data_IF_301154381841
#
_entry.id   IF_301154381841
#
_cell.length_a   1.000
_cell.length_b   1.000
_cell.length_c   1.000
_cell.angle_alpha   90.00
_cell.angle_beta   90.00
_cell.angle_gamma   90.00
#
_symmetry.space_group_name_H-M   'P 1'
#
loop_
_entity.id
_entity.type
_entity.pdbx_description
1 polymer ?
#
# COMPACT_ATOMS: atom_id res chain seq x y z
N UNK A 1 3.07 -9.16 -33.77
CA UNK A 1 2.72 -9.60 -32.90
C UNK A 1 3.89 -9.26 -31.77
N UNK A 2 5.26 -9.22 -32.17
CA UNK A 2 6.15 -8.72 -31.02
C UNK A 2 6.17 -7.27 -30.48
N UNK A 3 5.51 -6.55 -31.58
CA UNK A 3 5.29 -5.45 -30.70
C UNK A 3 4.31 -4.98 -29.53
N UNK A 4 3.15 -5.96 -29.62
CA UNK A 4 2.15 -5.87 -28.70
C UNK A 4 2.46 -6.97 -27.37
N UNK A 5 3.16 -7.58 -27.64
CA UNK A 5 4.13 -8.18 -26.72
C UNK A 5 4.81 -7.39 -25.55
N UNK A 6 5.62 -6.47 -26.40
CA UNK A 6 6.12 -4.54 -25.24
C UNK A 6 5.61 -4.29 -24.91
N UNK A 7 4.53 -3.76 -25.87
CA UNK A 7 3.56 -2.81 -25.20
C UNK A 7 2.89 -3.55 -23.64
N UNK A 8 2.33 -4.67 -23.58
CA UNK A 8 1.52 -5.15 -22.83
C UNK A 8 2.50 -5.13 -21.49
N UNK A 9 3.98 -5.50 -22.43
CA UNK A 9 5.11 -5.44 -20.75
C UNK A 9 5.45 -4.35 -20.04
N UNK A 10 5.17 -3.16 -20.96
CA UNK A 10 5.48 -1.79 -20.70
C UNK A 10 3.94 -1.36 -20.11
N UNK A 11 3.42 -1.28 -20.11
CA UNK A 11 1.63 -0.63 -19.46
C UNK A 11 1.63 -1.78 -18.13
N UNK A 12 2.26 -3.16 -18.28
CA UNK A 12 2.04 -3.47 -16.67
C UNK A 12 3.01 -3.12 -15.52
N UNK A 13 4.18 -2.64 -16.23
CA UNK A 13 5.22 -2.11 -16.01
C UNK A 13 4.74 -0.50 -14.70
N UNK A 14 3.89 0.03 -15.52
CA UNK A 14 4.07 1.26 -15.63
C UNK A 14 2.16 1.22 -14.24
N UNK A 15 1.62 0.11 -14.72
CA UNK A 15 0.63 0.05 -13.59
C UNK A 15 1.37 -0.45 -11.99
N UNK A 16 2.02 -1.37 -12.27
CA UNK A 16 2.82 -1.71 -11.09
C UNK A 16 3.55 -0.85 -10.41
N UNK A 17 4.09 0.25 -10.95
CA UNK A 17 4.57 1.57 -10.85
C UNK A 17 3.80 2.88 -10.11
N UNK A 18 2.69 3.02 -10.81
CA UNK A 18 1.41 4.07 -10.34
C UNK A 18 1.08 3.05 -9.01
N UNK A 19 0.51 1.82 -8.75
CA UNK A 19 0.08 1.29 -7.60
C UNK A 19 0.93 1.11 -6.34
N UNK A 20 2.62 0.94 -6.70
CA UNK A 20 3.80 1.19 -5.93
C UNK A 20 3.48 2.41 -5.17
N UNK A 21 3.33 3.80 -6.11
CA UNK A 21 3.67 4.92 -5.73
C UNK A 21 2.42 5.56 -5.30
N UNK A 22 1.39 5.12 -5.48
CA UNK A 22 -0.05 5.57 -5.07
C UNK A 22 -0.44 5.00 -3.39
N UNK A 23 0.71 3.69 -3.19
CA UNK A 23 -0.01 3.33 -1.74
C UNK A 23 -0.76 2.35 -1.72
N UNK A 24 -0.70 1.27 -2.89
CA UNK A 24 -2.11 0.08 -3.82
C UNK A 24 -1.07 -0.76 -3.57
N UNK A 25 -0.28 -0.83 -2.48
CA UNK A 25 0.67 -1.90 -1.91
C UNK A 25 0.78 -1.85 -0.06
N UNK A 26 0.38 -0.49 -0.02
CA UNK A 26 0.57 -0.37 1.75
C UNK A 26 0.03 -1.09 2.71
N UNK A 27 -1.28 -2.03 2.40
CA UNK A 27 -1.55 -2.94 3.40
C UNK A 27 -1.15 -4.19 3.08
N UNK A 28 -0.42 -4.49 1.77
CA UNK A 28 0.73 -5.72 1.90
C UNK A 28 1.91 -5.45 2.65
N UNK A 29 2.68 -4.49 2.56
CA UNK A 29 3.71 -3.86 3.67
C UNK A 29 3.97 -3.40 4.74
N UNK A 30 2.29 -3.13 5.46
CA UNK A 30 2.07 -3.53 6.64
C UNK A 30 1.99 -4.80 7.30
N UNK A 31 1.48 -5.76 6.49
CA UNK A 31 1.09 -7.29 6.82
C UNK A 31 1.87 -7.75 7.11
N UNK A 32 3.01 -7.63 5.88
CA UNK A 32 4.91 -8.18 5.85
C UNK A 32 5.54 -7.49 7.05
N UNK A 33 5.31 -6.14 7.38
CA UNK A 33 5.70 -5.47 8.32
C UNK A 33 5.32 -6.15 10.22
N UNK A 34 4.32 -6.40 9.81
CA UNK A 34 3.43 -7.08 11.44
C UNK A 34 3.87 -8.43 11.56
N UNK A 35 3.76 -9.27 10.06
CA UNK A 35 4.87 -10.53 9.96
C UNK A 35 6.23 -10.56 10.44
N UNK A 36 7.00 -10.03 10.16
CA UNK A 36 8.32 -9.69 10.74
C UNK A 36 8.82 -9.17 12.03
N UNK A 37 7.78 -8.40 12.79
CA UNK A 37 8.45 -7.28 13.97
C UNK A 37 7.09 -8.31 15.01
N UNK A 38 6.05 -8.29 14.58
CA UNK A 38 4.85 -8.70 15.30
C UNK A 38 4.73 -10.02 15.01
N UNK A 39 5.06 -11.13 14.89
CA UNK A 39 4.28 -12.28 14.56
C UNK A 39 3.24 -12.69 15.25
N UNK A 40 2.99 -12.76 16.95
CA UNK A 40 2.30 -13.03 17.49
C UNK A 40 0.86 -11.95 17.17
N UNK A 41 0.67 -10.68 16.91
CA UNK A 41 0.07 -9.89 16.71
C UNK A 41 -1.01 -10.27 15.45
N UNK A 42 -2.45 -10.40 15.63
CA UNK A 42 -3.16 -11.05 14.87
C UNK A 42 -3.19 -9.99 13.82
N UNK A 43 -3.44 -10.15 12.19
CA UNK A 43 -3.18 -9.47 10.73
C UNK A 43 -4.67 -8.50 10.74
N UNK A 44 -4.94 -7.52 11.09
CA UNK A 44 -6.14 -7.10 10.47
C UNK A 44 -6.64 -7.13 9.20
N UNK A 45 -7.68 -6.88 8.70
CA UNK A 45 -8.41 -6.92 7.70
C UNK A 45 -7.93 -5.67 6.98
N UNK A 46 -8.25 -5.47 5.34
CA UNK A 46 -7.17 -4.25 4.77
C UNK A 46 -8.55 -3.12 5.10
N UNK A 47 -9.50 -3.83 5.57
CA UNK A 47 -10.66 -2.40 5.48
C UNK A 47 -10.58 -2.27 7.44
N UNK A 48 -10.18 -2.86 7.83
CA UNK A 48 -9.69 -2.12 9.29
C UNK A 48 -8.10 -1.58 9.47
N UNK A 49 -7.74 -1.91 8.91
CA UNK A 49 -6.45 -1.04 8.67
C UNK A 49 -6.28 0.09 7.97
N UNK A 50 -7.47 0.59 6.85
CA UNK A 50 -7.37 1.59 6.31
C UNK A 50 -8.24 2.49 7.08
N UNK A 51 -9.80 2.18 8.01
CA UNK A 51 -10.35 2.56 8.87
C UNK A 51 -9.64 3.14 9.87
N UNK A 52 -8.32 2.47 10.51
CA UNK A 52 -7.36 3.45 11.74
C UNK A 52 -6.43 4.08 11.34
N UNK A 53 -6.09 4.15 10.16
CA UNK A 53 -5.46 4.59 9.26
C UNK A 53 -5.55 6.29 9.51
N UNK A 54 -7.21 5.93 9.21
CA UNK A 54 -7.61 7.62 8.90
C UNK A 54 -7.57 8.36 10.14
N UNK A 55 -8.32 7.27 10.75
CA UNK A 55 -8.79 7.31 12.06
C UNK A 55 -7.53 8.12 12.97
N UNK A 56 -6.18 7.60 12.67
CA UNK A 56 -4.63 8.19 13.24
C UNK A 56 -4.31 9.23 12.24
N UNK A 57 -5.00 9.71 11.08
CA UNK A 57 -4.96 11.02 10.63
C UNK A 57 -5.40 11.92 10.68
N UNK A 58 -6.72 11.75 11.44
CA UNK A 58 -7.59 12.55 11.94
C UNK A 58 -6.99 12.80 13.50
N UNK A 59 -7.03 11.91 14.55
CA UNK A 59 -6.28 12.29 15.19
C UNK A 59 -5.24 13.12 15.48
N UNK A 60 -3.79 12.24 14.63
CA UNK A 60 -2.66 13.47 14.50
C UNK A 60 -2.37 14.08 13.51
N UNK A 61 -3.49 14.81 12.44
CA UNK A 61 -2.66 15.45 11.64
C UNK A 61 -1.33 16.35 11.80
N UNK A 62 -0.76 15.54 10.77
CA UNK A 62 1.05 15.49 10.96
C UNK A 62 1.29 16.52 10.11
N UNK A 63 0.57 17.76 9.85
CA UNK A 63 0.40 18.78 9.08
C UNK A 63 -0.23 20.37 9.69
N UNK A 64 0.55 20.07 11.02
CA UNK A 64 0.31 21.36 11.97
C UNK A 64 1.13 22.33 11.67
N UNK A 65 1.23 23.09 10.50
CA UNK A 65 1.86 24.61 10.35
C UNK A 65 1.69 24.97 11.59
N UNK A 66 3.03 24.77 12.47
CA UNK A 66 3.16 25.75 13.91
C UNK A 66 4.26 26.14 13.85
#
# INVERSE_FOLDING_TARGET
MLLAGAALRAARALIWYVNSVLGGQDYARYVEHLRRNHPDHPIPTEREYWRERHAAADRNPANRCC
#
